data_IF_150521672504
#
_entry.id   IF_150521672504
#
_cell.length_a   1.000
_cell.length_b   1.000
_cell.length_c   1.000
_cell.angle_alpha   90.00
_cell.angle_beta   90.00
_cell.angle_gamma   90.00
#
_symmetry.space_group_name_H-M   'P 1'
#
loop_
_entity.id
_entity.type
_entity.pdbx_description
1 polymer ?
#
# COMPACT_ATOMS: atom_id res chain seq x y z
N UNK A 1 -42.42 36.31 -53.85
CA UNK A 1 -43.97 35.31 -53.54
C UNK A 1 -44.16 34.79 -52.64
N UNK A 2 -44.94 35.28 -51.63
CA UNK A 2 -46.11 34.95 -50.65
C UNK A 2 -45.19 33.91 -49.44
N UNK A 3 -45.01 34.20 -48.38
CA UNK A 3 -45.99 34.84 -47.35
C UNK A 3 -46.78 33.61 -47.10
N UNK A 4 -47.24 33.37 -45.66
CA UNK A 4 -47.76 34.18 -44.45
C UNK A 4 -47.62 33.93 -42.91
N UNK A 5 -46.62 33.93 -42.19
CA UNK A 5 -47.29 34.99 -40.60
C UNK A 5 -47.20 33.86 -39.63
N UNK A 6 -46.50 34.23 -38.49
CA UNK A 6 -46.85 35.19 -37.14
C UNK A 6 -47.97 34.34 -36.10
N UNK A 7 -47.60 35.05 -34.76
CA UNK A 7 -47.03 35.81 -34.35
C UNK A 7 -47.47 35.41 -32.52
N UNK A 8 -45.99 35.78 -31.65
CA UNK A 8 -46.00 36.02 -30.19
C UNK A 8 -47.86 36.07 -29.52
N UNK A 9 -47.61 36.16 -27.87
CA UNK A 9 -46.99 36.44 -26.91
C UNK A 9 -47.46 37.10 -25.83
N UNK A 10 -46.34 36.93 -24.50
CA UNK A 10 -46.70 37.85 -23.07
C UNK A 10 -47.86 37.01 -22.24
N UNK A 11 -46.75 36.82 -21.25
CA UNK A 11 -46.57 37.45 -19.83
C UNK A 11 -47.64 37.59 -18.68
N UNK A 12 -47.69 37.40 -18.01
CA UNK A 12 -47.91 38.05 -16.32
C UNK A 12 -48.23 37.24 -15.54
N UNK A 13 -47.30 37.39 -14.05
CA UNK A 13 -47.40 37.16 -12.67
C UNK A 13 -48.73 37.66 -12.02
N UNK A 14 -49.57 37.52 -11.17
CA UNK A 14 -49.41 37.96 -9.68
C UNK A 14 -49.33 37.72 -8.33
N UNK A 15 -49.50 37.81 -6.96
CA UNK A 15 -48.77 37.48 -6.07
C UNK A 15 -50.03 38.16 -4.92
N UNK A 16 -50.09 37.47 -3.98
CA UNK A 16 -50.76 38.09 -2.79
C UNK A 16 -52.28 37.98 -2.76
N UNK A 17 -52.38 36.90 -1.24
CA UNK A 17 -53.25 37.69 -0.09
C UNK A 17 -53.33 36.82 1.06
N UNK A 18 -53.66 36.93 2.27
CA UNK A 18 -53.29 36.29 3.73
C UNK A 18 -54.46 36.01 4.19
N UNK A 19 -54.37 35.00 5.15
CA UNK A 19 -55.06 34.80 6.52
C UNK A 19 -56.72 34.76 6.83
N UNK A 20 -57.25 34.62 7.90
CA UNK A 20 -56.26 33.86 9.33
C UNK A 20 -57.23 33.00 10.00
N UNK A 21 -56.80 31.91 11.04
CA UNK A 21 -57.45 31.80 12.42
C UNK A 21 -58.69 30.86 12.53
N UNK A 22 -58.10 29.68 13.32
CA UNK A 22 -59.55 29.02 14.38
C UNK A 22 -59.01 28.23 15.20
N UNK A 23 -58.71 28.17 16.59
CA UNK A 23 -58.37 27.71 17.79
C UNK A 23 -59.39 26.34 17.90
N UNK A 24 -58.91 25.37 18.72
CA UNK A 24 -59.50 24.97 19.79
C UNK A 24 -58.62 23.57 20.24
N UNK A 25 -58.61 24.04 21.66
CA UNK A 25 -57.73 22.93 22.60
C UNK A 25 -58.47 21.87 23.36
N UNK A 26 -57.97 20.48 23.55
CA UNK A 26 -58.67 19.76 24.16
C UNK A 26 -57.62 18.74 25.33
N UNK A 27 -57.22 18.41 26.36
CA UNK A 27 -56.78 17.99 27.05
C UNK A 27 -56.83 16.17 27.58
N UNK A 28 -56.02 15.54 28.64
CA UNK A 28 -56.38 14.45 28.56
C UNK A 28 -55.84 13.71 28.16
N UNK A 29 -54.85 12.15 28.91
CA UNK A 29 -54.50 12.00 29.62
C UNK A 29 -53.50 11.15 30.05
N UNK A 30 -51.89 11.26 30.64
CA UNK A 30 -51.44 9.86 30.78
C UNK A 30 -51.33 8.53 30.25
N UNK A 31 -50.24 7.97 29.47
CA UNK A 31 -49.71 6.72 30.40
C UNK A 31 -48.22 6.75 30.05
N UNK A 32 -47.47 6.32 31.50
CA UNK A 32 -46.11 6.10 31.74
C UNK A 32 -44.95 5.78 30.13
N UNK A 33 -43.68 5.86 30.43
CA UNK A 33 -42.49 5.95 29.25
C UNK A 33 -41.80 5.63 29.83
N UNK A 34 -40.93 4.67 29.76
CA UNK A 34 -39.52 4.55 30.69
C UNK A 34 -38.66 5.45 31.03
N UNK A 35 -38.02 5.98 31.22
CA UNK A 35 -36.35 6.51 31.29
C UNK A 35 -35.70 5.61 30.85
N UNK A 36 -35.39 5.59 29.34
CA UNK A 36 -34.36 4.82 29.42
C UNK A 36 -32.67 4.88 29.61
N UNK A 37 -32.08 5.13 30.83
CA UNK A 37 -31.10 5.14 31.39
C UNK A 37 -29.88 4.31 30.24
N UNK A 38 -30.05 5.21 29.02
CA UNK A 38 -28.50 4.89 28.08
C UNK A 38 -27.41 5.26 29.15
N UNK A 39 -26.98 4.13 29.84
CA UNK A 39 -25.61 3.90 30.46
C UNK A 39 -24.60 3.67 28.69
N UNK A 40 -24.10 5.20 28.54
CA UNK A 40 -22.89 5.02 27.78
C UNK A 40 -21.90 4.55 29.09
N UNK A 41 -21.78 3.74 28.52
CA UNK A 41 -20.35 2.85 29.02
C UNK A 41 -19.49 3.42 27.85
N UNK A 42 -19.04 4.85 28.06
CA UNK A 42 -17.43 5.33 27.27
C UNK A 42 -16.26 3.55 27.79
N UNK A 43 -16.27 2.85 27.06
CA UNK A 43 -15.14 1.89 27.04
C UNK A 43 -14.12 2.63 26.30
N UNK A 44 -13.29 2.63 28.19
CA UNK A 44 -11.99 3.56 28.21
C UNK A 44 -11.35 3.10 26.82
N UNK A 45 -10.57 3.92 26.04
CA UNK A 45 -9.34 3.18 25.69
C UNK A 45 -8.88 3.24 26.16
N UNK A 46 -8.15 1.63 25.94
CA UNK A 46 -7.08 0.85 27.30
C UNK A 46 -5.70 2.25 26.97
N UNK A 47 -5.49 2.22 28.62
CA UNK A 47 -4.46 3.46 28.19
C UNK A 47 -3.21 2.72 28.73
N UNK A 48 -2.10 2.57 27.62
CA UNK A 48 -1.22 2.31 27.71
C UNK A 48 0.07 3.56 28.65
N UNK A 49 0.91 3.02 29.26
CA UNK A 49 1.53 3.99 30.29
C UNK A 49 3.27 3.69 29.21
N UNK A 50 4.00 5.00 29.18
CA UNK A 50 5.31 4.87 28.81
C UNK A 50 6.46 4.70 29.95
N UNK A 51 6.92 3.92 30.65
CA UNK A 51 7.45 3.35 31.74
C UNK A 51 8.63 3.99 31.28
N UNK A 52 9.70 4.00 30.30
CA UNK A 52 11.06 4.06 29.99
C UNK A 52 10.78 3.94 28.87
N UNK A 53 12.17 5.32 27.98
CA UNK A 53 12.42 5.01 26.82
C UNK A 53 14.12 5.84 27.21
N UNK A 54 15.48 4.84 26.51
CA UNK A 54 16.53 4.63 26.83
C UNK A 54 16.76 5.01 25.39
N UNK A 55 17.83 5.64 24.82
CA UNK A 55 19.19 5.74 24.16
C UNK A 55 20.37 5.28 24.18
N UNK A 56 21.47 4.28 24.03
CA UNK A 56 22.35 3.84 24.47
C UNK A 56 23.17 4.03 22.97
N UNK A 57 24.67 4.72 23.14
CA UNK A 57 25.54 4.10 21.76
C UNK A 57 25.85 2.69 21.64
N UNK A 58 25.37 2.39 20.02
CA UNK A 58 25.91 0.98 19.64
C UNK A 58 26.40 1.18 18.09
N UNK A 59 27.43 0.93 18.17
CA UNK A 59 28.59 1.28 16.83
C UNK A 59 27.99 2.88 15.85
N UNK A 60 27.74 3.04 15.46
CA UNK A 60 27.13 4.09 14.34
C UNK A 60 26.02 4.52 14.73
N UNK A 61 25.14 3.23 15.74
CA UNK A 61 23.40 3.96 16.03
C UNK A 61 23.52 4.37 17.23
N UNK A 62 22.10 4.45 17.93
CA UNK A 62 21.78 4.16 19.31
C UNK A 62 20.77 2.86 18.87
N UNK A 63 21.44 1.97 20.19
CA UNK A 63 20.10 0.78 20.86
C UNK A 63 19.44 1.68 21.88
N UNK A 64 17.85 1.87 20.92
CA UNK A 64 16.90 1.98 22.01
C UNK A 64 16.04 0.82 22.50
N UNK A 65 15.65 1.43 23.79
CA UNK A 65 14.76 0.27 24.29
C UNK A 65 13.93 1.28 25.30
N UNK A 66 11.86 0.43 25.18
CA UNK A 66 11.25 1.13 25.29
C UNK A 66 10.89 0.56 26.47
N UNK A 67 9.87 0.61 27.33
CA UNK A 67 8.88 -0.13 28.12
C UNK A 67 7.36 0.29 28.47
N UNK A 68 5.97 0.13 27.40
CA UNK A 68 5.32 0.37 28.30
C UNK A 68 4.53 -0.55 28.48
N UNK A 69 3.46 -0.03 29.70
CA UNK A 69 2.58 -0.92 30.55
C UNK A 69 1.38 -0.45 29.87
N UNK A 70 0.64 -1.78 29.75
CA UNK A 70 -0.81 -1.43 29.09
C UNK A 70 -1.59 -2.61 29.91
N UNK A 71 -2.92 -2.10 30.65
CA UNK A 71 -3.83 -3.01 30.90
C UNK A 71 -2.83 -4.00 32.51
N UNK A 72 -2.02 -2.69 33.22
CA UNK A 72 -1.02 -4.02 34.55
C UNK A 72 -0.03 -5.21 33.65
N UNK A 73 0.00 -4.84 32.31
CA UNK A 73 0.93 -6.07 31.84
C UNK A 73 2.35 -5.23 31.35
N UNK A 74 3.70 -5.34 31.51
CA UNK A 74 4.29 -4.44 30.89
C UNK A 74 4.96 -5.30 29.83
N UNK A 75 5.38 -4.29 28.18
CA UNK A 75 6.05 -5.20 27.75
C UNK A 75 7.00 -4.28 26.95
N UNK A 76 8.05 -5.09 26.40
CA UNK A 76 9.45 -4.12 26.04
C UNK A 76 9.60 -4.27 24.71
N UNK A 77 9.86 -3.28 24.24
CA UNK A 77 10.16 -2.63 22.61
C UNK A 77 11.41 -2.31 22.65
N UNK A 78 12.09 -3.27 21.49
CA UNK A 78 13.31 -2.89 21.39
C UNK A 78 13.16 -2.24 19.93
N UNK A 79 14.39 -1.34 19.73
CA UNK A 79 14.86 -0.74 18.29
C UNK A 79 16.25 -0.22 18.73
N UNK A 80 16.14 0.68 17.30
CA UNK A 80 17.32 1.30 16.83
C UNK A 80 17.17 2.96 16.32
N UNK A 81 18.20 3.42 16.81
CA UNK A 81 17.98 5.32 16.15
C UNK A 81 19.47 5.17 15.20
N UNK A 82 19.05 5.24 14.42
CA UNK A 82 20.11 5.86 13.11
C UNK A 82 19.70 7.45 13.15
N UNK A 83 21.08 8.32 12.71
CA UNK A 83 21.52 9.63 12.66
C UNK A 83 21.69 9.67 11.00
N UNK A 84 21.21 10.84 10.10
CA UNK A 84 21.94 11.31 8.80
C UNK A 84 23.52 11.67 9.03
N UNK A 85 24.32 11.40 8.23
CA UNK A 85 25.76 11.49 8.83
C UNK A 85 26.23 13.41 8.26
N UNK A 86 25.12 13.88 7.64
CA UNK A 86 24.98 15.17 7.56
C UNK A 86 23.70 15.67 7.44
N UNK A 87 23.38 16.11 9.10
CA UNK A 87 22.12 16.67 9.83
C UNK A 87 21.71 18.07 9.08
N UNK A 88 20.54 18.27 8.58
CA UNK A 88 20.25 19.18 7.37
C UNK A 88 19.78 20.44 8.80
N UNK A 89 20.43 21.93 8.24
CA UNK A 89 20.56 23.26 9.47
C UNK A 89 19.17 23.36 9.45
N UNK A 90 18.33 22.66 8.48
CA UNK A 90 16.69 23.09 9.07
C UNK A 90 15.93 21.94 10.36
N UNK A 91 14.78 22.01 10.16
CA UNK A 91 13.68 21.58 10.71
C UNK A 91 14.30 19.59 11.05
N UNK A 92 14.35 19.25 12.24
CA UNK A 92 14.64 17.78 12.36
C UNK A 92 13.72 17.09 11.78
N UNK A 93 14.19 15.59 10.98
CA UNK A 93 12.78 15.30 10.75
C UNK A 93 13.07 13.56 10.58
N UNK A 94 12.11 12.84 11.32
CA UNK A 94 12.23 11.53 11.57
C UNK A 94 11.54 10.37 10.48
N UNK A 95 12.02 9.17 10.70
CA UNK A 95 11.20 8.61 9.72
C UNK A 95 11.08 7.48 11.10
N UNK A 96 9.80 7.35 11.76
CA UNK A 96 9.49 6.08 12.44
C UNK A 96 9.21 4.82 11.43
N UNK A 97 9.68 3.72 11.55
CA UNK A 97 9.35 2.44 11.03
C UNK A 97 9.19 1.20 12.24
N UNK A 98 8.47 0.68 11.66
CA UNK A 98 7.90 -0.88 12.77
C UNK A 98 8.68 -2.55 12.81
N UNK A 99 9.20 -2.15 11.12
CA UNK A 99 9.79 -3.25 10.88
C UNK A 99 11.32 -2.65 10.01
N UNK A 100 12.61 -2.99 10.34
CA UNK A 100 13.34 -2.82 9.89
C UNK A 100 13.68 -2.91 8.08
N UNK A 101 13.86 -1.93 7.29
CA UNK A 101 13.96 -1.99 6.06
C UNK A 101 15.67 -1.79 5.69
N UNK A 102 16.01 -2.27 4.87
CA UNK A 102 17.38 -2.23 4.02
C UNK A 102 17.20 -1.50 2.87
N UNK A 103 16.12 -1.02 2.32
CA UNK A 103 15.58 -0.37 1.30
C UNK A 103 15.19 0.83 1.78
N UNK A 104 14.08 1.44 2.76
CA UNK A 104 13.75 2.17 2.85
C UNK A 104 14.60 3.41 3.56
N UNK A 105 15.52 2.73 4.88
CA UNK A 105 16.25 3.35 5.70
C UNK A 105 17.24 4.02 5.21
N UNK A 106 18.16 3.47 4.14
CA UNK A 106 19.53 4.30 3.69
C UNK A 106 18.79 5.69 2.96
N UNK A 107 17.75 5.46 2.33
CA UNK A 107 17.46 6.70 1.44
C UNK A 107 16.72 8.00 2.10
N UNK A 108 16.13 7.95 3.49
CA UNK A 108 16.01 8.12 4.58
C UNK A 108 16.98 8.84 5.03
N UNK A 109 18.01 8.68 5.77
CA UNK A 109 18.82 9.52 5.96
C UNK A 109 20.28 9.86 4.97
N UNK A 110 19.98 9.57 4.15
CA UNK A 110 20.36 10.29 2.40
C UNK A 110 19.49 11.52 2.58
N UNK A 111 18.38 11.61 2.92
CA UNK A 111 17.74 12.71 2.46
C UNK A 111 17.69 13.53 3.76
N UNK A 112 18.63 13.11 4.86
CA UNK A 112 18.57 14.11 5.91
C UNK A 112 17.20 13.68 7.41
N UNK A 113 16.56 12.76 7.02
CA UNK A 113 15.69 12.15 7.88
C UNK A 113 16.52 10.79 9.16
N UNK A 114 16.35 11.47 10.61
CA UNK A 114 16.79 10.61 11.36
C UNK A 114 15.72 9.36 11.37
N UNK A 115 16.32 8.04 11.45
CA UNK A 115 15.70 6.76 11.17
C UNK A 115 15.25 6.05 12.67
N UNK A 116 14.60 6.17 13.16
CA UNK A 116 13.85 5.38 14.47
C UNK A 116 13.17 3.63 14.49
N UNK A 117 13.61 2.67 14.29
CA UNK A 117 12.89 1.73 14.20
C UNK A 117 12.47 0.60 15.45
N UNK A 118 11.80 0.59 15.53
CA UNK A 118 11.07 -0.35 16.85
C UNK A 118 10.44 -1.53 16.20
N UNK A 119 10.49 -2.28 17.01
CA UNK A 119 10.11 -3.80 17.10
C UNK A 119 8.32 -3.99 17.39
N UNK A 120 7.53 -3.77 17.35
CA UNK A 120 6.31 -4.02 17.46
C UNK A 120 5.98 -5.45 18.04
N UNK A 121 6.49 -6.41 16.70
CA UNK A 121 6.00 -7.56 16.17
C UNK A 121 6.13 -8.90 17.50
N UNK A 122 6.27 -8.44 18.98
CA UNK A 122 6.20 -9.17 19.86
C UNK A 122 5.44 -8.35 20.77
N UNK A 123 4.56 -7.39 20.20
CA UNK A 123 3.29 -7.08 21.38
C UNK A 123 2.32 -7.52 20.46
N UNK A 124 0.93 -8.26 21.48
CA UNK A 124 -0.38 -8.59 21.31
C UNK A 124 -0.87 -7.39 20.25
N UNK A 125 -1.88 -8.16 19.37
CA UNK A 125 -2.56 -6.76 18.51
C UNK A 125 -2.99 -5.62 19.54
N UNK A 126 -3.85 -5.81 20.10
CA UNK A 126 -4.26 -5.07 20.92
C UNK A 126 -3.49 -3.70 21.52
N UNK A 127 -1.78 -3.95 21.66
CA UNK A 127 -1.31 -3.51 22.72
C UNK A 127 -0.17 -2.57 21.79
N UNK A 128 -0.46 -2.74 20.05
CA UNK A 128 0.11 -2.18 19.66
C UNK A 128 -0.77 -0.78 19.14
N UNK A 129 -1.09 -0.20 18.67
CA UNK A 129 -1.64 1.05 18.97
C UNK A 129 -1.66 1.94 19.95
N UNK A 130 -1.55 1.40 21.27
CA UNK A 130 -1.43 1.61 22.24
C UNK A 130 0.01 2.37 22.84
N UNK A 131 0.63 1.38 22.38
CA UNK A 131 2.32 1.51 22.67
C UNK A 131 2.60 2.02 21.58
N UNK A 132 2.15 2.52 20.45
CA UNK A 132 2.61 3.21 19.68
C UNK A 132 2.31 4.82 19.82
N UNK A 133 1.09 5.14 20.29
CA UNK A 133 0.83 6.57 20.40
C UNK A 133 1.93 7.17 22.00
N UNK A 134 2.20 6.58 22.93
CA UNK A 134 2.42 6.67 23.96
C UNK A 134 4.11 7.01 23.72
N UNK A 135 4.88 5.94 22.87
CA UNK A 135 6.03 6.22 22.68
C UNK A 135 6.40 7.41 21.92
N UNK A 136 5.08 7.87 20.62
CA UNK A 136 5.30 8.91 20.03
C UNK A 136 5.42 10.25 20.57
N UNK A 137 4.40 10.25 21.78
CA UNK A 137 4.47 11.42 22.51
C UNK A 137 5.76 11.83 22.80
N UNK A 138 6.35 10.41 23.45
CA UNK A 138 7.55 10.94 23.79
C UNK A 138 8.94 11.43 23.33
N UNK A 139 8.79 10.62 21.90
CA UNK A 139 9.68 11.18 20.35
C UNK A 139 9.66 12.30 19.82
N UNK A 140 8.35 12.57 20.01
CA UNK A 140 7.94 14.24 19.29
C UNK A 140 9.13 15.19 20.54
N UNK A 141 8.48 15.03 21.97
CA UNK A 141 9.27 15.87 22.85
C UNK A 141 11.24 15.44 23.16
N UNK A 142 11.00 14.51 23.10
CA UNK A 142 12.60 14.02 23.77
C UNK A 142 13.64 13.87 22.69
N UNK A 143 13.21 13.82 21.28
CA UNK A 143 14.16 13.76 20.33
C UNK A 143 14.04 15.66 19.59
N UNK A 144 13.06 16.10 19.92
CA UNK A 144 13.19 17.61 19.11
C UNK A 144 12.59 17.44 17.48
N UNK A 145 11.99 16.85 17.12
CA UNK A 145 11.65 16.32 15.97
C UNK A 145 10.42 16.55 15.60
N UNK A 146 10.59 17.98 14.35
CA UNK A 146 9.61 18.70 13.90
C UNK A 146 8.32 18.01 12.88
N UNK A 147 9.21 17.24 12.23
CA UNK A 147 8.67 16.16 10.93
C UNK A 147 8.40 15.00 11.31
N UNK A 148 7.36 13.97 11.55
CA UNK A 148 7.68 12.70 11.79
C UNK A 148 6.69 12.07 10.80
N UNK A 149 7.16 11.02 9.94
CA UNK A 149 6.89 10.34 9.04
C UNK A 149 6.76 8.45 9.79
N UNK A 150 5.64 7.87 9.21
CA UNK A 150 5.71 6.67 9.77
C UNK A 150 5.75 5.84 8.23
N UNK A 151 6.39 4.81 9.06
CA UNK A 151 6.51 3.43 7.53
C UNK A 151 6.31 2.17 8.60
N UNK A 152 5.23 1.59 8.09
CA UNK A 152 4.45 0.35 8.65
C UNK A 152 3.98 -0.67 7.38
N UNK A 153 4.39 -1.68 8.38
CA UNK A 153 3.35 -2.69 7.19
C UNK A 153 2.13 -3.74 8.16
N UNK A 154 1.19 -4.63 7.09
CA UNK A 154 0.31 -5.52 7.94
C UNK A 154 -0.27 -5.10 9.34
N UNK A 155 -0.73 -5.27 9.96
CA UNK A 155 -1.29 -5.10 11.57
C UNK A 155 -0.50 -3.48 12.39
N UNK A 156 0.79 -3.32 12.12
CA UNK A 156 1.74 -1.97 12.61
C UNK A 156 1.05 -1.04 11.64
N UNK A 157 0.93 -1.27 10.52
CA UNK A 157 -0.04 -0.14 9.63
C UNK A 157 -1.38 0.20 9.76
N UNK A 158 -2.15 -0.81 10.19
CA UNK A 158 -3.34 -0.20 10.75
C UNK A 158 -3.44 0.15 12.59
N UNK A 159 -2.47 -0.14 12.93
CA UNK A 159 -1.94 0.91 14.64
C UNK A 159 -1.16 2.26 13.93
N UNK A 160 -0.66 2.02 13.11
CA UNK A 160 -0.12 3.77 12.67
C UNK A 160 -1.39 4.55 11.86
N UNK A 161 -2.63 3.53 11.26
CA UNK A 161 -3.50 4.59 10.54
C UNK A 161 -4.59 5.05 11.98
N UNK A 162 -5.11 4.31 13.15
CA UNK A 162 -5.38 4.69 13.73
C UNK A 162 -4.63 5.74 14.76
N UNK A 163 -3.58 6.02 14.94
CA UNK A 163 -2.44 6.97 15.38
C UNK A 163 -2.38 8.03 14.36
N UNK A 164 -2.95 7.66 13.01
CA UNK A 164 -2.33 8.58 12.34
C UNK A 164 -2.18 10.46 12.44
N UNK A 165 -2.72 11.16 13.41
CA UNK A 165 -2.84 12.46 14.08
C UNK A 165 -1.31 12.86 14.42
N UNK A 166 -0.42 12.09 14.68
CA UNK A 166 0.49 11.91 15.37
C UNK A 166 1.69 12.00 13.97
N UNK A 167 1.25 12.23 13.39
CA UNK A 167 2.50 11.70 11.86
C UNK A 167 2.33 13.25 11.17
N UNK A 168 3.12 13.60 10.45
CA UNK A 168 3.16 14.60 9.14
C UNK A 168 2.73 13.69 7.75
N UNK A 169 3.11 12.00 8.07
CA UNK A 169 2.97 11.88 6.72
C UNK A 169 3.25 9.87 6.98
N UNK A 170 2.38 9.38 6.27
CA UNK A 170 2.12 7.75 6.25
C UNK A 170 2.57 6.70 5.31
N UNK A 171 3.46 6.11 5.19
CA UNK A 171 3.88 5.21 4.30
C UNK A 171 3.64 3.54 4.52
N UNK A 172 2.54 2.94 3.88
CA UNK A 172 2.02 2.23 4.39
C UNK A 172 1.64 1.11 3.59
N UNK A 173 2.29 -0.22 4.01
CA UNK A 173 1.95 -1.09 2.85
C UNK A 173 1.29 -2.76 4.01
N UNK A 174 0.02 -3.15 3.04
CA UNK A 174 -0.76 -3.98 2.87
C UNK A 174 -1.85 -3.46 4.40
N UNK A 175 -2.05 -2.29 4.65
CA UNK A 175 -2.93 -1.92 6.16
C UNK A 175 -4.31 -1.88 5.21
N UNK A 176 -4.91 -2.21 6.45
CA UNK A 176 -6.77 -2.81 6.81
C UNK A 176 -7.22 -1.79 6.63
N UNK A 177 -7.09 -0.46 6.82
CA UNK A 177 -7.73 0.99 7.46
C UNK A 177 -6.84 1.48 6.72
N UNK A 178 -7.15 2.94 6.60
CA UNK A 178 -6.69 4.29 5.68
C UNK A 178 -6.68 5.21 6.72
N UNK A 179 -5.63 6.23 6.98
CA UNK A 179 -5.61 7.54 8.21
C UNK A 179 -6.68 8.58 7.32
N UNK A 180 -7.73 8.72 8.87
CA UNK A 180 -8.12 9.98 8.75
C UNK A 180 -7.59 11.35 7.88
N UNK A 181 -8.30 11.80 7.41
CA UNK A 181 -7.83 13.21 7.48
C UNK A 181 -7.49 13.76 8.92
N UNK A 182 -6.65 14.91 9.06
CA UNK A 182 -5.57 15.34 7.43
C UNK A 182 -4.34 14.71 7.50
N UNK A 183 -4.16 13.89 7.66
CA UNK A 183 -2.80 13.08 7.61
C UNK A 183 -2.62 12.75 6.06
N UNK A 184 -1.37 12.78 5.98
CA UNK A 184 -1.34 12.51 3.95
C UNK A 184 -0.62 11.42 4.20
N UNK A 185 -0.95 10.61 3.14
CA UNK A 185 -0.77 8.87 3.32
C UNK A 185 -0.09 8.38 1.68
N UNK A 186 0.29 7.19 1.99
CA UNK A 186 0.54 6.44 0.78
C UNK A 186 0.56 5.40 1.16
N UNK A 187 -0.72 4.51 0.59
CA UNK A 187 -0.90 3.21 1.39
C UNK A 187 -0.50 2.08 -0.54
N UNK A 188 -0.23 1.13 0.04
CA UNK A 188 0.56 0.09 -1.33
C UNK A 188 0.03 -1.31 -0.60
N UNK A 189 -0.17 -2.33 -1.54
CA UNK A 189 0.20 -3.69 -1.71
C UNK A 189 0.07 -4.50 -2.96
N UNK A 190 0.60 -5.48 -2.59
CA UNK A 190 1.55 -6.67 -3.54
C UNK A 190 -0.04 -7.32 -3.89
N UNK A 191 0.41 -8.54 -5.08
CA UNK A 191 -0.97 -9.29 -5.68
C UNK A 191 -1.38 -10.16 -4.54
N UNK A 192 -0.62 -10.85 -3.29
CA UNK A 192 -1.41 -11.31 -2.43
C UNK A 192 -3.34 -10.72 -1.98
N UNK A 193 -3.28 -9.36 -1.95
CA UNK A 193 -3.72 -8.59 -1.75
C UNK A 193 -5.04 -9.18 -2.61
N UNK A 194 -5.22 -9.61 -3.67
CA UNK A 194 -6.27 -9.67 -4.37
C UNK A 194 -6.37 -11.62 -4.36
N UNK A 195 -5.27 -12.60 -4.72
CA UNK A 195 -5.68 -13.44 -4.97
C UNK A 195 -4.99 -14.52 -4.05
N UNK A 196 -4.63 -14.23 -3.10
CA UNK A 196 -4.55 -15.15 -1.26
C UNK A 196 -5.48 -14.47 -0.12
N UNK A 197 -5.70 -12.77 0.02
CA UNK A 197 -6.19 -12.54 0.53
C UNK A 197 -7.28 -11.56 -0.11
N UNK A 198 -8.66 -11.18 1.06
CA UNK A 198 -8.94 -9.79 0.35
C UNK A 198 -8.06 -8.60 0.56
N UNK A 199 -8.47 -7.99 -0.39
CA UNK A 199 -7.53 -6.18 -0.18
C UNK A 199 -7.97 -6.01 1.10
N UNK A 200 -7.46 -5.85 2.20
CA UNK A 200 -7.81 -5.56 3.41
C UNK A 200 -8.50 -3.92 3.84
N UNK A 201 -8.85 -3.37 2.52
CA UNK A 201 -9.31 -2.36 2.55
C UNK A 201 -9.94 -2.73 0.91
N UNK A 202 -11.43 -2.55 0.88
CA UNK A 202 -12.07 -2.26 0.13
C UNK A 202 -12.20 -1.12 -1.19
N UNK A 203 -11.04 -1.08 -2.48
CA UNK A 203 -10.57 0.37 -2.76
C UNK A 203 -11.71 0.32 -4.23
N UNK A 204 -13.25 0.13 -3.29
CA UNK A 204 -14.14 0.35 -5.05
C UNK A 204 -14.08 2.13 -5.40
N UNK A 205 -13.80 3.09 -4.01
CA UNK A 205 -13.85 4.41 -4.75
C UNK A 205 -12.49 4.90 -4.56
N UNK A 206 -12.01 6.30 -5.60
CA UNK A 206 -10.76 7.00 -5.41
C UNK A 206 -10.20 6.94 -4.14
N UNK A 207 -8.73 7.47 -4.34
CA UNK A 207 -8.68 7.34 -3.12
C UNK A 207 -8.78 9.22 -2.37
N UNK A 208 -8.58 9.29 -1.80
CA UNK A 208 -9.20 10.56 -0.93
C UNK A 208 -8.01 10.89 -0.90
N UNK A 209 -8.34 12.72 -1.07
CA UNK A 209 -7.02 14.13 -1.23
C UNK A 209 -6.24 13.90 -0.94
N UNK A 210 -5.85 13.36 0.96
CA UNK A 210 -4.78 13.32 1.31
C UNK A 210 -4.19 12.02 1.50
N UNK A 211 -4.77 11.01 0.56
CA UNK A 211 -4.29 9.98 0.35
C UNK A 211 -3.61 9.67 -1.41
N UNK A 212 -3.16 8.15 -1.24
CA UNK A 212 -2.48 8.00 -2.54
C UNK A 212 -2.54 6.67 -2.23
N UNK A 213 -2.88 5.87 -3.15
CA UNK A 213 -3.12 4.18 -3.21
C UNK A 213 -2.43 3.93 -4.49
N UNK A 214 -1.45 2.28 -3.91
CA UNK A 214 -0.48 2.06 -5.45
C UNK A 214 -0.61 0.13 -5.21
N UNK A 215 -1.26 -0.23 -6.26
CA UNK A 215 -0.98 -1.66 -6.34
C UNK A 215 0.04 -2.00 -7.51
N UNK A 216 1.16 -2.75 -6.18
CA UNK A 216 2.49 -3.43 -7.26
C UNK A 216 1.95 -4.57 -7.79
N UNK A 217 1.79 -3.91 -9.15
CA UNK A 217 1.51 -5.60 -9.99
C UNK A 217 2.59 -6.81 -9.76
N UNK A 218 1.96 -7.58 -9.54
CA UNK A 218 2.83 -9.12 -9.56
C UNK A 218 3.57 -8.73 -8.71
N UNK A 219 3.56 -8.44 -7.76
CA UNK A 219 4.56 -8.52 -6.65
C UNK A 219 3.89 -9.66 -5.81
N UNK A 220 5.00 -10.45 -5.28
CA UNK A 220 3.95 -11.08 -4.15
C UNK A 220 4.50 -10.63 -2.41
N UNK A 221 3.92 -11.08 -1.46
CA UNK A 221 4.57 -10.58 -0.29
C UNK A 221 5.56 -11.34 0.49
N UNK A 222 6.03 -12.42 0.14
CA UNK A 222 6.90 -13.64 0.74
C UNK A 222 7.73 -14.17 -0.49
N UNK A 223 8.65 -14.87 -0.12
CA UNK A 223 9.84 -15.14 -0.16
C UNK A 223 10.07 -16.50 -0.41
N UNK A 224 9.37 -17.07 0.85
CA UNK A 224 9.67 -18.19 1.51
C UNK A 224 8.85 -19.23 0.48
N UNK A 225 9.89 -20.45 0.50
CA UNK A 225 9.71 -21.41 -0.54
C UNK A 225 9.23 -22.83 -0.05
N UNK A 226 9.25 -22.25 1.24
CA UNK A 226 8.60 -23.80 2.00
C UNK A 226 6.57 -24.44 1.50
N UNK A 227 6.89 -25.67 1.18
CA UNK A 227 6.24 -26.30 0.58
C UNK A 227 6.04 -25.76 -1.15
N UNK A 228 6.89 -24.76 -1.60
CA UNK A 228 6.13 -24.19 -2.80
C UNK A 228 6.39 -25.31 -4.06
N UNK A 229 5.58 -25.61 -5.29
CA UNK A 229 5.89 -26.13 -5.86
C UNK A 229 6.55 -25.85 -7.34
N UNK A 230 5.93 -24.62 -7.75
CA UNK A 230 6.73 -23.50 -8.64
C UNK A 230 7.62 -23.16 -8.38
N UNK A 231 9.10 -22.20 -8.97
CA UNK A 231 10.05 -21.32 -8.61
C UNK A 231 9.30 -20.14 -8.29
N UNK A 232 9.97 -19.65 -6.90
CA UNK A 232 9.49 -18.45 -6.01
C UNK A 232 9.53 -17.57 -6.67
N UNK A 233 8.32 -16.56 -7.08
CA UNK A 233 8.70 -14.73 -7.27
C UNK A 233 9.07 -14.24 -6.40
N UNK A 234 10.37 -13.70 -6.69
CA UNK A 234 10.99 -12.90 -5.48
C UNK A 234 11.41 -11.60 -6.47
N UNK A 235 10.10 -10.89 -7.41
CA UNK A 235 10.27 -9.66 -7.24
C UNK A 235 9.99 -8.54 -6.14
N UNK A 236 11.28 -7.61 -6.27
CA UNK A 236 11.32 -6.22 -5.22
C UNK A 236 10.22 -5.46 -5.37
N UNK A 237 9.44 -5.46 -3.79
CA UNK A 237 8.64 -3.90 -3.80
C UNK A 237 9.66 -2.58 -3.84
N UNK A 238 10.99 -2.84 -3.08
CA UNK A 238 11.67 -2.07 -2.71
C UNK A 238 11.96 -0.52 -3.81
N UNK A 239 12.19 -0.89 -4.64
CA UNK A 239 12.31 0.04 -6.06
C UNK A 239 11.18 1.12 -6.00
N UNK A 240 9.62 0.54 -5.69
CA UNK A 240 8.61 1.14 -5.57
C UNK A 240 8.53 1.79 -4.03
N UNK A 241 8.48 1.46 -3.43
CA UNK A 241 8.68 1.84 -1.89
C UNK A 241 9.50 2.82 -1.40
N UNK A 242 10.93 2.95 -2.22
CA UNK A 242 11.65 4.13 -2.43
C UNK A 242 11.13 5.09 -2.82
N UNK A 243 10.87 4.94 -4.77
CA UNK A 243 10.20 6.16 -4.72
C UNK A 243 8.97 7.03 -3.95
N UNK A 244 8.24 5.92 -3.39
CA UNK A 244 7.25 6.67 -2.49
C UNK A 244 7.18 7.11 -1.32
N UNK A 245 7.88 6.39 -0.87
CA UNK A 245 8.65 7.36 0.24
C UNK A 245 9.92 8.75 -0.13
N UNK A 246 10.38 8.85 -1.25
CA UNK A 246 11.15 10.01 -1.38
C UNK A 246 9.98 10.83 -2.03
N UNK A 247 8.57 10.59 -2.59
CA UNK A 247 7.31 11.28 -2.91
C UNK A 247 6.78 11.93 -1.68
N UNK A 248 6.52 10.88 -0.94
CA UNK A 248 5.72 11.48 0.47
C UNK A 248 6.48 12.14 1.23
N UNK A 249 7.80 12.18 1.30
CA UNK A 249 8.85 13.08 2.07
C UNK A 249 8.86 14.27 0.77
N UNK A 250 8.32 14.91 0.03
CA UNK A 250 8.50 15.65 -0.75
C UNK A 250 6.76 16.56 -0.75
N UNK A 251 6.22 15.39 -0.65
CA UNK A 251 4.58 15.50 0.25
C UNK A 251 4.78 16.44 1.35
N UNK A 252 5.15 16.18 2.21
CA UNK A 252 5.22 16.42 3.65
C UNK A 252 6.34 17.70 3.94
N UNK A 253 6.77 17.94 3.40
CA UNK A 253 8.10 18.85 3.14
C UNK A 253 7.88 19.82 2.61
N UNK A 254 7.52 20.03 1.35
CA UNK A 254 7.43 21.00 0.48
C UNK A 254 5.73 21.23 -0.56
N UNK A 255 5.05 20.54 -0.16
CA UNK A 255 3.65 20.41 -0.27
C UNK A 255 3.69 19.74 -2.31
N UNK A 256 4.83 18.90 -2.42
CA UNK A 256 4.47 18.66 -3.68
C UNK A 256 3.75 17.24 -3.78
N UNK A 257 2.81 17.23 -4.21
CA UNK A 257 1.69 15.96 -4.18
C UNK A 257 2.18 14.70 -5.20
N UNK A 258 2.36 13.43 -4.35
CA UNK A 258 2.74 12.43 -5.23
C UNK A 258 2.18 12.10 -6.58
N UNK A 259 2.55 10.97 -7.38
CA UNK A 259 1.93 11.04 -8.97
C UNK A 259 0.49 9.95 -8.60
N UNK A 260 -0.19 10.55 -9.43
CA UNK A 260 -1.82 9.53 -8.82
C UNK A 260 -1.85 8.62 -8.63
N UNK A 261 -2.80 8.06 -8.26
CA UNK A 261 -2.71 6.49 -7.74
C UNK A 261 -2.82 5.79 -8.48
N UNK A 262 -2.31 4.38 -8.52
CA UNK A 262 -2.18 3.30 -9.36
C UNK A 262 -3.08 2.18 -8.64
N UNK A 263 -4.19 1.93 -8.15
CA UNK A 263 -4.88 1.51 -7.70
C UNK A 263 -5.86 0.73 -8.59
N UNK A 264 -5.99 -0.93 -8.82
CA UNK A 264 -7.19 -1.47 -9.81
C UNK A 264 -8.62 -0.67 -9.00
N UNK A 265 -9.38 0.16 -10.00
CA UNK A 265 -10.98 -0.21 -10.08
C UNK A 265 -11.54 -1.22 -10.12
N UNK A 266 -12.80 -1.14 -10.08
CA UNK A 266 -14.12 -2.15 -10.36
C UNK A 266 -13.85 -2.57 -11.90
N UNK A 267 -13.13 -1.81 -12.71
CA UNK A 267 -13.55 -2.02 -14.18
C UNK A 267 -12.18 -2.76 -14.40
N UNK A 268 -11.11 -2.20 -13.47
CA UNK A 268 -9.60 -3.35 -13.94
C UNK A 268 -9.82 -4.56 -13.36
N UNK A 269 -10.79 -4.73 -12.09
CA UNK A 269 -11.27 -6.12 -11.89
C UNK A 269 -12.05 -7.36 -12.73
N UNK A 270 -12.01 -8.37 -12.42
CA UNK A 270 -12.95 -9.51 -13.15
C UNK A 270 -12.59 -10.53 -12.29
N UNK A 271 -14.10 -11.43 -11.96
CA UNK A 271 -13.97 -12.40 -11.09
C UNK A 271 -13.01 -13.54 -11.74
N UNK A 272 -12.36 -14.63 -11.11
CA UNK A 272 -11.32 -14.97 -11.01
C UNK A 272 -11.36 -16.21 -11.91
N UNK A 273 -12.78 -16.87 -11.96
CA UNK A 273 -13.08 -17.69 -12.45
C UNK A 273 -13.61 -17.87 -14.37
N UNK A 274 -13.45 -16.30 -14.42
CA UNK A 274 -13.76 -15.77 -15.99
C UNK A 274 -12.85 -15.34 -16.50
N UNK A 275 -11.75 -15.46 -15.64
CA UNK A 275 -10.25 -15.13 -16.67
C UNK A 275 -9.64 -16.37 -16.95
N UNK A 276 -9.49 -15.48 -18.73
CA UNK A 276 -8.61 -16.21 -19.58
C UNK A 276 -7.56 -17.24 -19.35
N UNK A 277 -7.36 -17.83 -18.52
CA UNK A 277 -6.14 -18.70 -17.51
C UNK A 277 -5.12 -19.28 -18.86
N UNK A 278 -3.52 -18.71 -18.77
CA UNK A 278 -3.10 -19.40 -20.17
C UNK A 278 -2.15 -20.33 -20.23
N UNK A 279 -2.29 -21.43 -21.18
CA UNK A 279 -1.67 -22.93 -21.57
C UNK A 279 -0.07 -22.78 -20.77
N UNK A 280 0.17 -23.15 -19.69
CA UNK A 280 1.87 -22.83 -19.08
C UNK A 280 2.27 -23.80 -18.15
N UNK A 281 3.38 -24.60 -18.90
CA UNK A 281 3.54 -25.91 -18.03
C UNK A 281 3.51 -25.14 -16.32
N UNK A 282 3.62 -25.64 -15.44
CA UNK A 282 3.88 -25.86 -13.82
C UNK A 282 3.61 -24.22 -13.54
N UNK A 283 2.60 -23.36 -14.43
CA UNK A 283 1.85 -22.56 -13.78
C UNK A 283 0.81 -23.02 -12.51
N UNK A 284 0.84 -22.61 -11.38
CA UNK A 284 -0.53 -23.03 -10.32
C UNK A 284 -1.79 -22.58 -10.98
N UNK A 285 -2.82 -23.51 -11.11
CA UNK A 285 -4.01 -23.26 -11.07
C UNK A 285 -4.83 -21.94 -10.39
N UNK A 286 -5.25 -21.05 -11.02
CA UNK A 286 -5.58 -19.35 -9.63
C UNK A 286 -6.82 -20.69 -8.46
N UNK A 287 -6.49 -19.92 -7.23
CA UNK A 287 -6.75 -20.31 -6.03
C UNK A 287 -8.57 -20.38 -6.12
N UNK A 288 -9.22 -21.33 -5.79
CA UNK A 288 -10.53 -21.47 -5.69
C UNK A 288 -11.64 -20.76 -5.28
N UNK A 289 -12.55 -20.51 -5.06
CA UNK A 289 -13.53 -19.47 -4.78
C UNK A 289 -13.94 -18.22 -5.06
N UNK A 290 -14.93 -18.10 -5.58
CA UNK A 290 -15.43 -16.46 -5.90
C UNK A 290 -15.11 -15.17 -5.26
N UNK A 291 -13.77 -14.75 -6.08
CA UNK A 291 -13.73 -13.62 -5.65
C UNK A 291 -13.27 -12.55 -6.88
N UNK A 292 -13.12 -11.33 -7.03
CA UNK A 292 -12.69 -10.69 -7.74
C UNK A 292 -10.92 -9.96 -7.89
N UNK A 293 -10.29 -10.24 -9.00
CA UNK A 293 -9.24 -9.99 -9.53
C UNK A 293 -8.62 -9.36 -10.65
N UNK A 294 -7.20 -9.00 -10.23
CA UNK A 294 -6.85 -7.67 -11.25
C UNK A 294 -7.03 -8.87 -12.35
N UNK A 295 -7.60 -8.27 -13.87
CA UNK A 295 -7.04 -8.46 -15.33
C UNK A 295 -5.46 -8.74 -15.74
N UNK A 296 -5.99 -10.14 -16.52
CA UNK A 296 -4.62 -10.64 -16.55
C UNK A 296 -4.25 -9.99 -18.50
N UNK A 297 -3.22 -10.30 -18.86
CA UNK A 297 -2.42 -10.35 -19.87
C UNK A 297 -2.68 -11.60 -20.81
N UNK A 298 -2.70 -11.64 -21.73
CA UNK A 298 -2.28 -13.58 -22.50
C UNK A 298 -1.20 -14.27 -21.78
N UNK A 299 -0.17 -13.87 -21.06
CA UNK A 299 1.08 -13.99 -20.81
C UNK A 299 0.50 -14.61 -18.83
N UNK A 300 -0.79 -14.17 -18.35
CA UNK A 300 -1.14 -14.75 -17.01
C UNK A 300 -0.26 -13.15 -16.08
N UNK A 301 0.07 -12.29 -16.74
CA UNK A 301 0.59 -11.19 -15.71
C UNK A 301 -0.60 -9.96 -15.74
N UNK A 302 -0.23 -9.89 -14.47
CA UNK A 302 -1.05 -8.25 -14.16
C UNK A 302 -1.25 -7.32 -15.05
N UNK A 303 -2.48 -6.49 -15.09
CA UNK A 303 -2.28 -5.60 -16.15
C UNK A 303 -2.72 -4.17 -15.58
N UNK A 304 -3.88 -3.99 -14.85
CA UNK A 304 -3.89 -2.85 -13.87
C UNK A 304 -2.38 -2.68 -12.49
N UNK A 305 -2.29 -1.24 -12.29
CA UNK A 305 -1.75 -1.02 -11.16
C UNK A 305 -0.21 -0.52 -11.11
N UNK A 306 0.99 -0.02 -10.73
CA UNK A 306 1.94 0.00 -10.62
C UNK A 306 2.68 -1.05 -11.60
N UNK A 307 2.97 -1.48 -12.64
CA UNK A 307 3.73 -2.28 -12.81
C UNK A 307 5.60 -1.77 -13.22
N UNK A 308 6.31 -2.58 -12.31
CA UNK A 308 7.75 -1.69 -12.45
C UNK A 308 8.42 -2.62 -13.63
N UNK A 309 9.61 -2.06 -14.14
CA UNK A 309 9.96 -2.25 -15.51
C UNK A 309 9.76 -4.12 -16.19
N UNK A 310 10.48 -4.63 -14.49
CA UNK A 310 10.16 -6.14 -14.54
C UNK A 310 8.53 -6.93 -15.09
N UNK A 311 8.03 -6.36 -14.92
CA UNK A 311 6.42 -6.80 -15.40
C UNK A 311 5.98 -6.18 -16.43
N UNK A 312 6.30 -4.86 -16.57
CA UNK A 312 6.10 -4.26 -17.64
C UNK A 312 6.82 -4.96 -19.52
N UNK A 313 7.97 -5.36 -18.94
CA UNK A 313 9.21 -6.10 -19.78
C UNK A 313 9.36 -7.48 -19.34
N UNK A 314 8.42 -8.42 -19.23
CA UNK A 314 8.21 -9.21 -18.91
C UNK A 314 9.19 -10.53 -18.94
N UNK A 315 9.96 -11.06 -18.25
CA UNK A 315 10.63 -12.75 -18.68
C UNK A 315 10.19 -13.31 -18.54
N UNK A 316 9.04 -13.51 -17.27
CA UNK A 316 8.44 -14.81 -16.53
C UNK A 316 6.99 -14.22 -16.70
N UNK A 317 5.78 -15.15 -15.89
CA UNK A 317 4.64 -15.06 -15.49
C UNK A 317 4.81 -15.11 -14.26
N UNK A 318 4.68 -13.67 -13.49
CA UNK A 318 4.22 -13.51 -12.01
C UNK A 318 2.77 -13.96 -11.52
N UNK A 319 3.18 -14.17 -10.42
CA UNK A 319 1.37 -14.84 -9.67
C UNK A 319 1.60 -14.30 -8.40
N UNK A 320 0.70 -13.37 -7.53
CA UNK A 320 0.61 -13.54 -6.21
C UNK A 320 0.75 -14.96 -5.50
N UNK A 321 0.57 -16.38 -6.06
CA UNK A 321 -0.04 -17.31 -5.50
C UNK A 321 1.08 -17.93 -6.08
N UNK A 322 1.19 -19.71 -5.45
CA UNK A 322 1.90 -20.91 -5.63
C UNK A 322 1.10 -22.67 -5.10
N UNK A 323 1.46 -23.25 -6.10
CA UNK A 323 0.58 -24.34 -5.54
C UNK A 323 1.71 -25.06 -4.67
N UNK A 324 1.11 -25.51 -3.48
CA UNK A 324 1.76 -26.56 -2.77
C UNK A 324 2.19 -28.16 -2.91
N UNK A 325 3.39 -28.51 -2.48
CA UNK A 325 4.07 -30.01 -2.94
C UNK A 325 3.19 -30.90 -1.93
N UNK A 326 3.24 -30.49 -1.24
CA UNK A 326 1.92 -31.45 -0.65
C UNK A 326 1.02 -31.08 0.42
N UNK A 327 -0.37 -31.29 -0.02
CA UNK A 327 -1.55 -30.79 0.71
C UNK A 327 -1.51 -30.57 2.07
N UNK A 328 -1.01 -32.05 2.74
CA UNK A 328 -0.56 -31.96 4.24
C UNK A 328 0.26 -31.28 4.72
N UNK A 329 1.18 -30.93 4.08
CA UNK A 329 2.28 -29.60 4.48
C UNK A 329 1.71 -28.53 4.64
N UNK A 330 3.14 -27.58 5.82
CA UNK A 330 2.77 -25.98 5.87
C UNK A 330 2.31 -25.62 3.96
N UNK A 331 1.78 -24.41 5.00
CA UNK A 331 0.81 -23.48 3.23
C UNK A 331 2.42 -22.44 2.52
N UNK A 332 2.65 -22.92 1.21
CA UNK A 332 3.37 -22.20 0.53
C UNK A 332 2.65 -20.43 0.54
N UNK A 333 3.31 -19.92 0.92
CA UNK A 333 3.04 -18.36 1.18
C UNK A 333 3.72 -17.58 0.12
N UNK A 334 4.56 -17.77 -0.56
CA UNK A 334 5.18 -17.12 -1.66
C UNK A 334 4.35 -17.02 -3.35
N UNK A 335 4.64 -16.13 -4.33
CA UNK A 335 3.94 -15.87 -5.68
C UNK A 335 4.82 -16.99 -6.01
N UNK A 336 4.40 -17.37 -7.78
CA UNK A 336 5.33 -18.38 -8.85
C UNK A 336 5.87 -17.35 -9.64
N UNK A 337 6.95 -17.44 -10.12
CA UNK A 337 7.41 -16.72 -11.05
C UNK A 337 7.91 -18.43 -12.01
N UNK A 338 7.05 -18.07 -13.12
CA UNK A 338 6.95 -18.97 -14.64
C UNK A 338 8.19 -18.42 -15.61
N UNK A 339 8.67 -19.01 -16.05
CA UNK A 339 9.98 -18.05 -16.75
C UNK A 339 9.65 -18.70 -18.47
N UNK A 340 9.43 -17.56 -19.22
CA UNK A 340 9.49 -17.58 -20.68
C UNK A 340 10.43 -18.58 -20.75
N UNK A 341 10.10 -19.50 -22.07
CA UNK A 341 10.94 -20.10 -23.09
C UNK A 341 12.05 -19.35 -23.50
N UNK A 342 13.34 -19.14 -23.69
CA UNK A 342 13.98 -18.38 -24.51
C UNK A 342 13.96 -18.61 -25.92
N UNK A 343 13.58 -20.07 -26.51
CA UNK A 343 13.66 -20.31 -27.71
C UNK A 343 12.45 -21.16 -28.32
N UNK A 344 11.97 -20.70 -29.37
CA UNK A 344 10.91 -21.62 -29.87
C UNK A 344 10.66 -22.92 -29.85
N UNK A 345 12.37 -23.56 -30.05
CA UNK A 345 12.22 -25.02 -29.38
C UNK A 345 11.39 -25.49 -28.13
N UNK A 346 12.59 -24.44 -27.48
CA UNK A 346 12.24 -24.69 -25.86
C UNK A 346 10.65 -24.49 -25.18
N UNK A 347 9.89 -23.68 -25.98
CA UNK A 347 8.80 -23.06 -26.15
C UNK A 347 7.67 -24.58 -26.73
N UNK A 348 8.21 -24.81 -28.20
CA UNK A 348 7.50 -26.16 -28.53
C UNK A 348 7.18 -27.38 -28.08
N UNK A 349 8.82 -27.83 -27.25
CA UNK A 349 8.86 -28.88 -26.56
C UNK A 349 8.45 -28.69 -25.28
N UNK A 350 7.89 -27.88 -24.36
CA UNK A 350 7.22 -27.90 -23.49
C UNK A 350 5.51 -27.17 -23.91
N UNK A 351 5.70 -27.09 -24.76
CA UNK A 351 4.04 -26.53 -25.61
C UNK A 351 3.34 -25.53 -24.72
N UNK A 352 4.25 -24.29 -24.52
CA UNK A 352 4.12 -23.41 -23.88
C UNK A 352 3.09 -22.30 -24.35
N UNK A 353 2.04 -21.62 -24.51
CA UNK A 353 1.55 -21.13 -25.00
C UNK A 353 2.15 -18.99 -25.51
N UNK A 354 2.95 -19.07 -24.47
CA UNK A 354 3.78 -17.83 -24.44
C UNK A 354 4.87 -17.89 -25.11
N UNK A 355 5.02 -16.69 -26.22
CA UNK A 355 5.92 -16.22 -27.09
C UNK A 355 7.23 -16.81 -26.53
N UNK A 356 8.33 -17.15 -26.89
CA UNK A 356 9.70 -17.34 -26.33
C UNK A 356 10.67 -15.40 -26.33
N UNK A 357 11.61 -15.70 -25.56
CA UNK A 357 12.50 -14.59 -25.38
C UNK A 357 12.46 -14.02 -26.68
N UNK A 358 13.18 -14.43 -27.73
CA UNK A 358 13.75 -14.52 -28.87
C UNK A 358 12.59 -14.04 -30.03
N UNK A 359 11.54 -14.87 -29.57
CA UNK A 359 10.23 -14.58 -30.50
C UNK A 359 9.35 -13.00 -30.08
N UNK A 360 9.88 -12.51 -28.70
CA UNK A 360 9.03 -11.77 -28.63
C UNK A 360 9.57 -10.71 -28.26
N UNK A 361 10.91 -10.81 -28.53
CA UNK A 361 12.19 -9.05 -28.37
C UNK A 361 12.74 -9.26 -29.14
N UNK A 362 13.36 -10.55 -29.74
CA UNK A 362 14.16 -10.45 -31.10
C UNK A 362 15.45 -10.55 -30.67
N UNK A 363 15.96 -9.37 -29.92
CA UNK A 363 17.61 -9.61 -29.18
C UNK A 363 17.45 -8.80 -28.00
N UNK A 364 18.25 -9.37 -27.41
CA UNK A 364 19.06 -8.64 -26.03
C UNK A 364 19.29 -7.44 -25.88
N UNK A 365 19.80 -6.50 -27.15
CA UNK A 365 19.87 -5.24 -27.08
C UNK A 365 18.65 -4.29 -27.27
N UNK A 366 17.37 -5.22 -28.03
CA UNK A 366 16.30 -4.39 -27.59
C UNK A 366 15.51 -4.53 -26.64
N UNK A 367 15.63 -5.49 -25.92
CA UNK A 367 15.32 -5.65 -24.91
C UNK A 367 16.09 -4.57 -23.83
N UNK A 368 16.99 -4.74 -24.04
CA UNK A 368 17.77 -3.72 -22.65
C UNK A 368 17.77 -2.34 -22.88
N UNK A 369 17.33 -1.89 -24.18
CA UNK A 369 16.60 -0.48 -25.05
C UNK A 369 15.48 -0.71 -24.68
N UNK A 370 14.95 -1.12 -24.46
CA UNK A 370 13.09 -1.20 -24.52
C UNK A 370 13.34 -0.87 -22.82
N UNK A 371 14.06 -1.93 -22.28
CA UNK A 371 14.37 -1.73 -20.51
C UNK A 371 14.42 -0.31 -20.03
N UNK A 372 15.32 0.33 -20.92
CA UNK A 372 15.88 1.89 -20.24
C UNK A 372 14.60 2.72 -20.40
N UNK A 373 14.13 2.83 -21.26
CA UNK A 373 13.09 3.97 -21.99
C UNK A 373 11.78 3.30 -21.10
N UNK A 374 11.42 2.40 -20.94
CA UNK A 374 10.29 2.00 -19.28
C UNK A 374 10.58 2.45 -17.96
N UNK A 375 12.22 2.20 -17.78
CA UNK A 375 12.71 2.84 -16.22
C UNK A 375 12.34 3.84 -16.34
N UNK A 376 13.21 5.18 -17.48
CA UNK A 376 13.34 6.46 -17.65
C UNK A 376 11.72 7.31 -17.62
N UNK A 377 10.66 6.25 -18.03
CA UNK A 377 9.25 6.82 -17.95
C UNK A 377 8.94 6.53 -16.25
N UNK A 378 9.20 5.49 -15.76
CA UNK A 378 9.09 5.54 -13.92
C UNK A 378 9.76 6.98 -13.39
N UNK A 379 11.16 7.17 -13.64
CA UNK A 379 11.36 8.06 -13.02
C UNK A 379 11.27 9.06 -13.37
N UNK A 380 10.74 9.63 -14.86
CA UNK A 380 10.20 11.24 -14.78
C UNK A 380 8.69 11.33 -14.50
N UNK A 381 7.82 10.05 -14.38
CA UNK A 381 6.52 10.13 -13.44
C UNK A 381 6.89 9.91 -11.93
N UNK A 382 7.99 10.05 -11.15
CA UNK A 382 8.41 9.87 -9.73
C UNK A 382 7.82 8.50 -9.28
N UNK A 383 8.18 7.48 -9.82
CA UNK A 383 7.43 5.95 -9.55
C UNK A 383 8.62 5.41 -9.46
N UNK A 384 10.33 5.18 -10.09
CA UNK A 384 11.25 4.88 -9.83
C UNK A 384 12.60 5.97 -9.25
N UNK A 385 13.50 5.63 -8.30
CA UNK A 385 14.34 6.17 -8.54
C UNK A 385 15.62 6.22 -9.46
N UNK A 386 16.20 6.93 -10.31
CA UNK A 386 17.09 7.18 -11.06
C UNK A 386 18.27 5.68 -10.76
N UNK A 387 18.91 5.35 -9.18
CA UNK A 387 19.39 4.26 -9.54
C UNK A 387 18.96 2.51 -9.39
N UNK A 388 17.60 2.78 -9.29
CA UNK A 388 16.34 1.50 -9.33
C UNK A 388 16.44 1.51 -11.09
N UNK A 389 16.24 2.27 -11.49
CA UNK A 389 15.97 2.60 -12.90
C UNK A 389 17.32 1.95 -13.22
N UNK A 390 18.22 2.46 -12.98
CA UNK A 390 19.50 1.93 -13.70
C UNK A 390 20.03 0.36 -13.59
N UNK A 391 19.80 0.06 -12.33
CA UNK A 391 20.15 -1.62 -11.65
C UNK A 391 19.24 -2.11 -12.46
N UNK A 392 17.55 -2.23 -12.99
CA UNK A 392 16.68 -2.42 -13.89
C UNK A 392 17.03 -3.36 -15.22
N UNK A 393 18.27 -1.88 -15.54
CA UNK A 393 18.92 -2.05 -17.28
C UNK A 393 19.79 -2.53 -17.11
N UNK A 394 20.55 -2.35 -15.89
CA UNK A 394 22.02 -3.36 -15.64
C UNK A 394 21.27 -5.05 -15.74
N UNK A 395 20.56 -5.17 -15.17
CA UNK A 395 20.16 -6.82 -14.69
C UNK A 395 19.02 -7.26 -16.47
N UNK A 396 18.59 -6.57 -16.91
CA UNK A 396 18.20 -6.62 -18.03
C UNK A 396 19.45 -7.20 -18.97
N UNK A 397 20.83 -6.58 -18.81
CA UNK A 397 21.50 -7.48 -19.11
C UNK A 397 21.84 -8.71 -19.06
N UNK A 398 21.41 -9.08 -18.39
CA UNK A 398 21.97 -10.39 -17.60
C UNK A 398 20.93 -11.58 -18.66
N UNK A 399 19.66 -10.70 -19.02
CA UNK A 399 18.52 -11.64 -19.07
C UNK A 399 18.72 -12.76 -19.90
N UNK A 400 17.77 -14.29 -19.68
CA UNK A 400 18.04 -15.36 -20.09
C UNK A 400 17.92 -15.28 -22.08
N UNK A 401 18.23 -14.85 -22.26
CA UNK A 401 17.69 -14.76 -23.51
C UNK A 401 19.27 -15.49 -24.98
#
# INVERSE_FOLDING_TARGET
MNRISAKRGGASSPIFARSPAGLERTHALWTRSAALVASLALVGAAHAELLTFETRPDGANEAVRATVKLDGTSYDIAGTLAKPAKPPSGAKALLLETQPSEDVKPLALERGLAVLSLDFGKLPDKARAPALRDVLGHVRGALKMKRLLGRAQGPDADAMSDGASAFDGLLLHDAGREPAAPTRFIASWGADGYWREKPRVEFANAAPPNGRRFYLAGIAASTAAANCAAPVNARPSAPALRALFAALDEWTAKGVAPPASRAPLEADLAPAQDLKWPKIPALPAPPEGARRVPKIDADGNEIPGLRLPDLALPIATFTGFNTQKDKKGPLCVAGAAIPFAATKVDREKNADSRPALVERYGSRAYFVATMRVIADKLVKERLLLQQDADAYVAAARSAPF
#
